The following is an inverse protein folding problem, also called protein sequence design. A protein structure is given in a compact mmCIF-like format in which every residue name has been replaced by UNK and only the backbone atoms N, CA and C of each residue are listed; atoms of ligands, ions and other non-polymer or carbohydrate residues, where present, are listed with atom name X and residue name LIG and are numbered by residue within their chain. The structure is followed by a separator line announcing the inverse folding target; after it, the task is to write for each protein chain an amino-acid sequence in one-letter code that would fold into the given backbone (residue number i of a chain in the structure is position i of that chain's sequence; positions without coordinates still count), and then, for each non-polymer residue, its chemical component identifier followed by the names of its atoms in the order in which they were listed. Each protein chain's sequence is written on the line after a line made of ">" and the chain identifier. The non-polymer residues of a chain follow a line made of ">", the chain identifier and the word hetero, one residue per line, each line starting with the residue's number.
data_IF_360009544661
#
_entry.id   IF_360009544661
#
_cell.length_a   1.000
_cell.length_b   1.000
_cell.length_c   1.000
_cell.angle_alpha   90.00
_cell.angle_beta   90.00
_cell.angle_gamma   90.00
#
_symmetry.space_group_name_H-M   'P 1'
#
loop_
_entity.id
_entity.type
_entity.pdbx_description
1 polymer ?
#
# COMPACT_ATOMS: atom_id res chain seq x y z
N UNK A 1 2.66 -0.71 13.71
CA UNK A 1 1.73 -1.58 15.09
C UNK A 1 1.52 -3.02 14.62
N UNK A 2 2.05 -3.92 16.05
CA UNK A 2 2.04 -5.14 15.28
C UNK A 2 0.78 -5.92 15.26
N UNK A 3 -0.49 -5.36 15.71
CA UNK A 3 -1.72 -6.35 15.03
C UNK A 3 -1.74 -6.03 13.71
N UNK A 4 -2.02 -4.88 13.06
CA UNK A 4 -2.36 -4.51 12.10
C UNK A 4 -1.03 -5.42 11.11
N UNK A 5 0.13 -4.94 11.32
CA UNK A 5 1.38 -5.88 10.49
C UNK A 5 1.30 -7.42 10.06
N UNK A 6 0.69 -7.88 11.40
CA UNK A 6 0.29 -9.23 11.02
C UNK A 6 -1.19 -9.92 9.98
N UNK A 7 -1.71 -9.22 9.80
CA UNK A 7 -3.09 -9.39 9.05
C UNK A 7 -2.80 -8.04 7.68
N UNK A 8 -2.32 -7.49 7.91
CA UNK A 8 -2.38 -6.26 6.68
C UNK A 8 -1.97 -7.22 5.31
N UNK A 9 -1.09 -8.26 5.32
CA UNK A 9 -0.80 -8.76 4.01
C UNK A 9 -2.15 -9.76 3.76
N UNK A 10 -3.10 -10.58 4.22
CA UNK A 10 -4.55 -11.23 4.04
C UNK A 10 -5.56 -10.17 3.44
N UNK A 11 -5.65 -9.20 4.89
CA UNK A 11 -6.76 -8.32 4.28
C UNK A 11 -6.93 -7.75 3.28
N UNK A 12 -5.16 -7.07 2.70
CA UNK A 12 -5.03 -6.26 1.66
C UNK A 12 -5.24 -7.65 -0.03
N UNK A 13 -4.98 -8.38 0.04
CA UNK A 13 -5.65 -9.30 -0.93
C UNK A 13 -7.10 -9.41 -1.09
N UNK A 14 -7.73 -9.82 -0.05
CA UNK A 14 -8.54 -9.56 0.16
C UNK A 14 -9.88 -8.48 -0.10
N UNK A 15 -9.10 -7.45 0.31
CA UNK A 15 -9.60 -6.54 -0.11
C UNK A 15 -9.56 -5.94 -1.46
N UNK A 16 -8.67 -6.64 -1.70
CA UNK A 16 -8.04 -6.09 -3.52
C UNK A 16 -9.11 -7.05 -4.63
N UNK A 17 -9.56 -8.46 -3.83
CA UNK A 17 -10.37 -9.25 -4.89
C UNK A 17 -11.36 -8.64 -4.67
N UNK A 18 -11.95 -8.52 -3.82
CA UNK A 18 -13.60 -8.39 -3.10
C UNK A 18 -14.25 -6.79 -3.86
N UNK A 19 -13.46 -6.00 -3.86
CA UNK A 19 -13.77 -4.89 -4.78
C UNK A 19 -13.17 -4.83 -5.84
N UNK A 20 -12.42 -5.32 -6.18
CA UNK A 20 -11.86 -5.51 -7.67
C UNK A 20 -10.74 -4.05 -8.29
N UNK A 21 -10.48 -3.86 -6.95
CA UNK A 21 -9.65 -2.46 -7.05
C UNK A 21 -7.89 -2.85 -6.88
N UNK A 22 -6.88 -2.09 -7.35
CA UNK A 22 -5.68 -2.37 -7.29
C UNK A 22 -5.29 -1.63 -5.57
N UNK A 23 -4.44 -2.54 -4.93
CA UNK A 23 -3.91 -2.01 -3.28
C UNK A 23 -2.21 -2.22 -3.30
N UNK A 24 -1.93 -0.84 -2.54
CA UNK A 24 -0.33 -0.65 -2.55
C UNK A 24 -0.13 -0.53 -0.98
N UNK A 25 1.01 -0.86 -0.74
CA UNK A 25 1.80 -0.67 0.82
C UNK A 25 3.41 0.01 0.84
N UNK A 26 3.61 0.50 1.87
CA UNK A 26 4.87 1.45 1.83
C UNK A 26 5.23 0.65 3.58
N UNK A 27 6.73 1.12 3.82
CA UNK A 27 7.10 0.72 5.05
C UNK A 27 7.36 2.20 5.67
N UNK A 28 6.69 2.02 7.21
CA UNK A 28 6.65 3.12 8.34
C UNK A 28 6.20 2.66 9.94
N UNK A 29 6.41 3.77 10.01
CA UNK A 29 6.39 3.81 11.78
C UNK A 29 5.48 4.89 12.09
N UNK A 30 4.52 5.27 13.23
CA UNK A 30 3.73 6.41 13.54
C UNK A 30 4.60 7.63 14.32
N UNK A 31 5.97 6.64 14.99
CA UNK A 31 6.70 7.43 15.93
C UNK A 31 7.99 7.04 15.68
N UNK A 32 8.76 6.23 15.12
CA UNK A 32 10.27 6.00 14.47
C UNK A 32 10.62 6.98 13.17
N UNK A 33 10.95 7.82 12.91
CA UNK A 33 11.42 8.22 11.77
C UNK A 33 12.27 7.42 11.11
N UNK A 34 13.07 6.44 11.63
CA UNK A 34 14.05 5.56 10.77
C UNK A 34 13.56 4.47 10.32
N UNK A 35 12.50 4.62 10.04
CA UNK A 35 11.60 2.83 9.99
C UNK A 35 10.77 3.50 8.48
N UNK A 36 11.02 5.08 7.75
CA UNK A 36 10.36 5.58 6.83
C UNK A 36 11.27 5.96 5.64
N UNK A 37 10.66 5.39 4.59
CA UNK A 37 11.55 6.35 3.65
C UNK A 37 10.66 6.79 2.39
N UNK A 38 11.18 7.84 2.00
CA UNK A 38 10.10 8.69 1.05
C UNK A 38 10.12 8.41 -0.46
N UNK A 39 11.38 8.06 -0.85
CA UNK A 39 11.44 7.08 -1.98
C UNK A 39 10.95 6.01 -2.22
N UNK A 40 10.68 5.05 -1.35
CA UNK A 40 9.64 4.11 -1.21
C UNK A 40 8.29 4.48 -1.32
N UNK A 41 7.58 5.85 -0.63
CA UNK A 41 6.54 5.59 -0.47
C UNK A 41 6.49 6.51 -1.94
N UNK A 42 7.42 7.44 -2.11
CA UNK A 42 6.52 8.14 -3.78
C UNK A 42 6.65 7.19 -4.74
N UNK A 43 7.40 5.88 -4.98
CA UNK A 43 7.32 5.23 -6.17
C UNK A 43 6.44 4.01 -6.01
N UNK A 44 5.46 4.01 -4.53
CA UNK A 44 4.71 2.72 -4.55
C UNK A 44 3.17 3.43 -4.47
N UNK A 45 3.29 5.04 -4.53
CA UNK A 45 2.21 5.78 -4.57
C UNK A 45 1.99 6.20 -6.25
N UNK A 46 3.14 6.42 -7.07
CA UNK A 46 3.43 6.39 -8.29
C UNK A 46 2.92 5.30 -9.05
N UNK A 47 3.15 4.53 -8.76
CA UNK A 47 2.74 3.13 -9.13
C UNK A 47 1.40 2.52 -9.24
N UNK A 48 0.87 3.10 -8.04
CA UNK A 48 -0.91 2.98 -7.72
C UNK A 48 -1.59 3.81 -8.97
N UNK A 49 -0.63 5.25 -8.81
CA UNK A 49 -1.66 6.29 -9.69
C UNK A 49 -1.75 5.66 -11.13
N UNK A 50 -0.52 5.20 -11.89
CA UNK A 50 -0.48 4.97 -13.03
C UNK A 50 -1.47 3.53 -13.32
N UNK A 51 -1.25 2.44 -12.76
CA UNK A 51 -2.12 1.60 -12.50
C UNK A 51 -3.89 1.53 -12.03
N UNK A 52 -4.41 2.94 -11.81
CA UNK A 52 -5.20 3.09 -11.98
C UNK A 52 -5.67 4.37 -12.49
N UNK A 53 -4.86 4.67 -13.56
CA UNK A 53 -5.35 5.48 -14.86
C UNK A 53 -5.20 5.02 -15.77
N UNK A 54 -4.39 3.56 -16.05
CA UNK A 54 -4.26 2.43 -16.56
C UNK A 54 -5.96 1.89 -17.06
N UNK A 55 -6.44 1.84 -15.70
CA UNK A 55 -7.64 1.54 -15.85
C UNK A 55 -9.44 1.73 -16.33
N UNK A 56 -8.87 3.88 -16.19
CA UNK A 56 -10.05 4.29 -16.76
C UNK A 56 -10.81 4.37 -17.89
N UNK A 57 -10.13 3.49 -19.24
CA UNK A 57 -10.40 2.87 -20.25
C UNK A 57 -11.64 2.64 -20.30
#
# INVERSE_FOLDING_TARGET
>A
CKLWSGFMPEMSRQIGEACGIPVTSFDGDQADPRNFSEAQYDTRVQGLMEIMEARKA
#
